data_IF_817212243979
#
_entry.id   IF_817212243979
#
_cell.length_a   1.000
_cell.length_b   1.000
_cell.length_c   1.000
_cell.angle_alpha   90.00
_cell.angle_beta   90.00
_cell.angle_gamma   90.00
#
_symmetry.space_group_name_H-M   'P 1'
#
loop_
_entity.id
_entity.type
_entity.pdbx_description
1 polymer ?
#
# COMPACT_ATOMS: atom_id res chain seq x y z
N UNK A 1 18.52 9.11 8.33
CA UNK A 1 18.90 9.79 9.43
C UNK A 1 18.78 9.19 10.77
N UNK A 2 19.45 9.37 11.91
CA UNK A 2 19.16 9.56 13.23
C UNK A 2 18.33 10.38 13.52
N UNK A 3 17.09 10.47 14.47
CA UNK A 3 16.65 11.53 15.45
C UNK A 3 17.50 12.44 15.91
N UNK A 4 18.62 11.88 16.62
CA UNK A 4 19.81 12.04 17.44
C UNK A 4 20.96 13.00 16.79
N UNK A 5 21.30 12.85 15.43
CA UNK A 5 22.08 13.37 14.37
C UNK A 5 22.08 14.82 14.32
N UNK A 6 23.05 15.72 13.34
CA UNK A 6 23.28 16.86 13.08
C UNK A 6 21.65 16.78 12.35
N UNK A 7 21.10 18.23 12.79
CA UNK A 7 20.31 18.95 11.43
C UNK A 7 20.59 18.60 10.30
N UNK A 8 21.49 19.12 9.60
CA UNK A 8 21.90 18.54 8.14
C UNK A 8 21.90 17.12 8.46
N UNK A 9 22.47 16.11 8.44
CA UNK A 9 21.78 14.54 8.27
C UNK A 9 20.54 14.46 8.26
N UNK A 10 19.68 15.36 9.41
CA UNK A 10 18.26 14.79 9.63
C UNK A 10 17.26 15.26 8.32
N UNK A 11 17.64 16.47 8.14
CA UNK A 11 17.21 17.07 6.03
C UNK A 11 17.44 16.37 5.33
N UNK A 12 18.80 16.11 5.18
CA UNK A 12 19.23 15.02 4.29
C UNK A 12 18.96 13.72 3.84
N UNK A 13 18.00 13.07 4.55
CA UNK A 13 17.75 12.22 5.05
C UNK A 13 16.31 11.33 4.67
N UNK A 14 16.03 10.96 3.56
CA UNK A 14 14.72 10.29 3.65
C UNK A 14 14.22 9.40 4.29
N UNK A 15 14.77 8.96 5.34
CA UNK A 15 14.05 8.58 6.68
C UNK A 15 14.98 8.90 7.84
N UNK A 16 14.01 9.34 9.17
CA UNK A 16 14.30 9.52 10.03
C UNK A 16 13.54 9.05 11.12
N UNK A 17 14.79 8.23 12.00
CA UNK A 17 14.44 7.46 12.91
C UNK A 17 14.81 8.50 14.06
N UNK A 18 13.29 8.20 14.50
CA UNK A 18 12.91 9.67 16.06
C UNK A 18 13.43 8.68 17.17
N UNK A 19 13.55 7.54 17.28
CA UNK A 19 13.23 7.08 18.37
C UNK A 19 15.07 6.53 18.62
N UNK A 20 15.79 7.49 18.47
CA UNK A 20 17.13 6.58 18.46
C UNK A 20 17.99 5.78 17.83
N UNK A 21 17.48 4.55 17.98
CA UNK A 21 16.97 2.83 17.80
C UNK A 21 17.70 2.35 16.20
N UNK A 22 18.46 2.12 16.20
CA UNK A 22 19.00 1.23 14.91
C UNK A 22 17.64 0.18 14.45
N UNK A 23 17.07 -0.58 15.24
CA UNK A 23 15.99 -1.21 15.08
C UNK A 23 14.95 -0.42 14.74
N UNK A 24 14.08 0.79 14.20
CA UNK A 24 13.70 1.47 13.32
C UNK A 24 13.92 0.95 12.22
N UNK A 25 15.26 1.00 11.85
CA UNK A 25 15.48 0.70 10.46
C UNK A 25 15.00 -0.81 10.06
N UNK A 26 15.14 -1.86 10.85
CA UNK A 26 14.83 -2.80 10.59
C UNK A 26 12.42 -2.77 10.50
N UNK A 27 12.53 -2.20 11.53
CA UNK A 27 10.86 -2.08 11.55
C UNK A 27 10.62 -1.07 10.20
N UNK A 28 11.39 0.06 9.64
CA UNK A 28 10.68 0.34 8.42
C UNK A 28 10.74 -0.36 7.06
N UNK A 29 12.10 -1.14 7.06
CA UNK A 29 12.24 -2.36 5.97
C UNK A 29 10.60 -3.15 6.21
N UNK A 30 10.39 -3.98 7.47
CA UNK A 30 9.33 -4.80 7.31
C UNK A 30 8.02 -3.96 6.89
N UNK A 31 7.67 -3.05 6.95
CA UNK A 31 6.75 -2.18 6.82
C UNK A 31 6.55 -2.02 5.49
N UNK A 32 7.76 -1.73 4.89
CA UNK A 32 7.62 -1.07 3.39
C UNK A 32 7.46 -2.76 2.33
N UNK A 33 8.00 -3.67 3.24
CA UNK A 33 7.66 -5.24 2.16
C UNK A 33 6.02 -5.22 2.64
N UNK A 34 5.34 -5.18 4.02
CA UNK A 34 3.73 -5.33 3.76
C UNK A 34 3.31 -4.57 2.28
N UNK A 35 3.79 -3.10 2.70
CA UNK A 35 3.14 -1.90 1.89
C UNK A 35 3.36 -2.04 0.55
N UNK A 36 4.55 -3.03 -0.19
CA UNK A 36 5.00 -3.48 -1.20
C UNK A 36 3.74 -4.42 -1.77
N UNK A 37 3.93 -5.00 -1.02
CA UNK A 37 3.03 -6.50 -1.18
C UNK A 37 1.47 -6.12 -1.50
N UNK A 38 0.94 -4.76 -1.01
CA UNK A 38 -0.29 -4.51 -0.84
C UNK A 38 -0.41 -3.35 -2.46
N UNK A 39 0.47 -3.30 -2.48
CA UNK A 39 0.93 -2.21 -4.01
C UNK A 39 0.69 -3.03 -5.47
N UNK A 40 1.32 -4.31 -5.13
CA UNK A 40 1.52 -5.55 -6.36
C UNK A 40 -0.05 -5.97 -6.18
N UNK A 41 -1.00 -6.22 -4.84
CA UNK A 41 -2.26 -6.79 -5.24
C UNK A 41 -3.00 -5.42 -5.90
N UNK A 42 -2.80 -4.20 -5.21
CA UNK A 42 -3.99 -3.43 -6.43
C UNK A 42 -3.38 -3.06 -7.78
N UNK A 43 -2.23 -3.00 -8.20
CA UNK A 43 -2.04 -3.09 -9.13
C UNK A 43 -2.20 -4.25 -9.93
N UNK A 44 -2.52 -6.01 -9.64
CA UNK A 44 -2.68 -6.49 -10.46
C UNK A 44 -4.52 -6.91 -10.42
N UNK A 45 -4.95 -6.15 -9.74
CA UNK A 45 -6.48 -6.02 -9.33
C UNK A 45 -7.13 -4.90 -10.64
N UNK A 46 -5.76 -4.17 -10.86
CA UNK A 46 -6.30 -3.04 -11.89
C UNK A 46 -5.87 -3.25 -13.17
N UNK A 47 -4.88 -4.24 -13.35
CA UNK A 47 -4.86 -5.04 -14.98
C UNK A 47 -5.87 -5.85 -14.68
N UNK A 48 -6.26 -6.72 -14.30
CA UNK A 48 -7.15 -7.65 -14.26
C UNK A 48 -8.41 -6.98 -14.89
N UNK A 49 -9.20 -5.80 -14.05
CA UNK A 49 -10.10 -5.04 -14.46
C UNK A 49 -10.46 -4.60 -15.64
N UNK A 50 -8.98 -4.09 -15.88
CA UNK A 50 -8.65 -2.97 -17.44
C UNK A 50 -8.90 -4.49 -18.53
N UNK A 51 -8.06 -5.91 -18.19
CA UNK A 51 -8.45 -6.79 -18.92
C UNK A 51 -9.77 -7.18 -19.61
N UNK A 52 -10.53 -7.24 -18.27
CA UNK A 52 -11.63 -7.86 -18.13
C UNK A 52 -12.61 -6.64 -18.83
N UNK A 53 -12.78 -5.74 -18.09
CA UNK A 53 -13.87 -4.65 -18.91
C UNK A 53 -13.75 -4.11 -20.19
N UNK A 54 -12.23 -4.18 -21.00
CA UNK A 54 -11.98 -3.73 -22.75
C UNK A 54 -12.77 -4.79 -23.36
N UNK A 55 -12.64 -6.02 -23.08
CA UNK A 55 -13.34 -6.79 -24.41
C UNK A 55 -15.08 -6.87 -23.85
N UNK A 56 -15.37 -6.73 -22.77
CA UNK A 56 -16.67 -6.71 -22.19
C UNK A 56 -17.51 -5.83 -22.97
N UNK A 57 -16.42 -4.22 -22.47
CA UNK A 57 -16.88 -3.31 -23.39
C UNK A 57 -17.13 -3.16 -25.10
N UNK A 58 -16.54 -3.95 -25.64
CA UNK A 58 -16.20 -3.98 -26.84
C UNK A 58 -17.44 -5.11 -26.98
N UNK A 59 -17.28 -6.06 -26.38
CA UNK A 59 -18.44 -7.37 -26.61
C UNK A 59 -19.90 -6.64 -25.96
N UNK A 60 -20.33 -5.50 -25.96
CA UNK A 60 -21.81 -4.81 -25.23
C UNK A 60 -22.40 -5.30 -24.32
N UNK A 61 -21.14 -6.19 -23.38
CA UNK A 61 -22.79 -7.14 -22.47
C UNK A 61 -22.41 -6.64 -20.75
N UNK A 62 -21.53 -5.10 -20.31
CA UNK A 62 -21.20 -4.99 -19.20
C UNK A 62 -21.36 -3.54 -18.88
N UNK A 63 -22.03 -3.56 -17.66
CA UNK A 63 -21.80 -2.13 -16.78
C UNK A 63 -20.53 -2.01 -16.31
N UNK A 64 -19.48 -1.84 -16.42
CA UNK A 64 -18.75 -1.60 -15.98
C UNK A 64 -18.26 -0.88 -14.52
N UNK A 65 -19.29 -0.22 -14.56
CA UNK A 65 -19.49 0.41 -12.71
C UNK A 65 -19.79 -0.64 -11.99
N UNK A 66 -20.49 -1.49 -11.83
CA UNK A 66 -20.64 -2.26 -10.87
C UNK A 66 -19.17 -3.23 -10.21
N UNK A 67 -18.90 -3.78 -11.37
CA UNK A 67 -17.08 -4.61 -10.97
C UNK A 67 -16.37 -3.95 -10.86
N UNK A 68 -16.49 -2.10 -10.94
CA UNK A 68 -15.06 -1.36 -10.16
C UNK A 68 -15.72 -0.57 -9.29
N UNK A 69 -17.13 -0.78 -8.85
CA UNK A 69 -17.43 -0.60 -7.26
C UNK A 69 -17.09 -1.69 -6.57
N UNK A 70 -17.40 -2.88 -6.90
CA UNK A 70 -16.64 -4.27 -6.10
C UNK A 70 -15.27 -3.91 -5.89
N UNK A 71 -14.62 -3.70 -6.51
CA UNK A 71 -13.34 -4.10 -7.02
C UNK A 71 -12.74 -2.63 -5.77
N UNK A 72 -13.40 -1.12 -5.38
CA UNK A 72 -12.89 -0.26 -4.79
C UNK A 72 -13.78 -0.47 -3.58
N UNK A 73 -14.65 -1.76 -3.25
CA UNK A 73 -15.01 -1.70 -2.03
C UNK A 73 -14.19 -3.01 -1.09
N UNK A 74 -13.54 -3.42 -2.11
CA UNK A 74 -12.27 -4.67 -1.50
C UNK A 74 -11.35 -4.21 -1.25
N UNK A 75 -10.62 -2.57 -2.03
CA UNK A 75 -9.71 -2.35 -1.73
C UNK A 75 -10.01 -1.54 -0.16
N UNK A 76 -10.89 -0.63 0.02
CA UNK A 76 -11.20 -0.33 1.66
C UNK A 76 -11.35 -1.49 2.27
N UNK A 77 -11.79 -2.51 2.18
CA UNK A 77 -11.79 -3.82 3.31
C UNK A 77 -10.57 -4.39 3.33
N UNK A 78 -9.94 -4.44 2.63
CA UNK A 78 -7.96 -4.66 2.75
C UNK A 78 -7.58 -3.85 3.17
N UNK A 79 -7.33 -2.75 2.87
CA UNK A 79 -6.80 -1.21 3.43
C UNK A 79 -7.11 -1.35 5.08
N UNK A 80 -8.39 -1.40 5.66
CA UNK A 80 -9.04 -1.60 6.79
C UNK A 80 -8.61 -2.67 7.74
N UNK A 81 -8.17 -3.61 6.71
CA UNK A 81 -7.85 -4.95 7.70
C UNK A 81 -6.10 -4.63 7.75
N UNK A 82 -5.57 -4.10 7.24
CA UNK A 82 -4.01 -3.59 7.25
C UNK A 82 -3.84 -2.73 8.23
N UNK A 83 -4.67 -1.97 8.47
CA UNK A 83 -5.09 -0.65 9.79
C UNK A 83 -5.43 -1.84 10.77
N UNK A 84 -6.29 -2.53 10.82
CA UNK A 84 -6.51 -3.52 11.90
C UNK A 84 -4.71 -4.38 12.70
N UNK A 85 -4.43 -4.50 11.31
CA UNK A 85 -2.97 -5.46 11.61
C UNK A 85 -2.00 -4.61 12.31
N UNK A 86 -2.14 -3.34 12.18
CA UNK A 86 -1.46 -1.82 13.05
C UNK A 86 -2.00 -2.20 14.42
N UNK A 87 -3.06 -2.29 14.71
CA UNK A 87 -3.63 -2.30 16.43
C UNK A 87 -3.44 -3.61 16.52
N UNK A 88 -2.60 -4.96 16.09
CA UNK A 88 -2.56 -6.27 16.87
C UNK A 88 -0.94 -5.45 17.38
N UNK A 89 -0.84 -5.68 18.58
CA UNK A 89 0.60 -5.26 19.21
C UNK A 89 1.28 -6.32 18.66
N UNK A 90 2.57 -5.83 18.03
CA UNK A 90 4.06 -6.80 18.07
C UNK A 90 4.29 -5.92 19.19
#
# INVERSE_FOLDING_TARGET
>A
AMGTGTDIAIEAGDIVLAKGSLMGVVEAINLSNVTFGKIKQNLFWAFFYNVVAIPLAIGGVLNPVVAELAMALSSITVVTNANLLRRKKI
#
